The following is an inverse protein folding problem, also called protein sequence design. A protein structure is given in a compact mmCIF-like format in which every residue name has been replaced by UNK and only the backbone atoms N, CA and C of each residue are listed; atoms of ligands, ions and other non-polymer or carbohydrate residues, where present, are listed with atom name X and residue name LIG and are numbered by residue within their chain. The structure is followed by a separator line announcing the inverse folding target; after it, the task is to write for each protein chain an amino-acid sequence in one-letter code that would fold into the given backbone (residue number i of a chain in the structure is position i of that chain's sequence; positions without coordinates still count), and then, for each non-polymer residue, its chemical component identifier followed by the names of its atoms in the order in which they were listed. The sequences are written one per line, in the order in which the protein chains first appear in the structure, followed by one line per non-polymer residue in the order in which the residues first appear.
data_IF_659613544640
#
_entry.id   IF_659613544640
#
_cell.length_a   1.000
_cell.length_b   1.000
_cell.length_c   1.000
_cell.angle_alpha   90.00
_cell.angle_beta   90.00
_cell.angle_gamma   90.00
#
_symmetry.space_group_name_H-M   'P 1'
#
loop_
_entity.id
_entity.type
_entity.pdbx_description
1 polymer ?
#
# COMPACT_ATOMS: atom_id res chain seq x y z
N UNK A 1 -50.17 -38.25 -39.83
CA UNK A 1 -48.85 -38.49 -41.06
C UNK A 1 -47.88 -36.89 -39.98
N UNK A 2 -47.02 -37.08 -39.03
CA UNK A 2 -46.73 -36.04 -38.60
C UNK A 2 -45.06 -36.72 -38.35
N UNK A 3 -44.11 -36.21 -38.78
CA UNK A 3 -42.73 -36.08 -38.85
C UNK A 3 -41.99 -35.44 -37.64
N UNK A 4 -41.33 -36.22 -36.68
CA UNK A 4 -40.81 -35.77 -35.47
C UNK A 4 -38.96 -35.38 -35.87
N UNK A 5 -39.03 -34.33 -35.76
CA UNK A 5 -37.35 -33.71 -35.84
C UNK A 5 -36.66 -33.86 -34.67
N UNK A 6 -35.72 -34.58 -34.81
CA UNK A 6 -34.54 -35.06 -33.72
C UNK A 6 -33.73 -33.38 -34.14
N UNK A 7 -33.58 -33.24 -32.74
CA UNK A 7 -32.35 -31.69 -32.60
C UNK A 7 -31.36 -32.75 -32.35
N UNK A 8 -30.54 -32.83 -32.61
CA UNK A 8 -29.25 -33.13 -32.02
C UNK A 8 -28.11 -31.84 -31.44
N UNK A 9 -28.27 -32.11 -29.64
CA UNK A 9 -27.44 -31.77 -29.45
C UNK A 9 -25.65 -31.95 -29.72
N UNK A 10 -25.29 -30.72 -30.10
CA UNK A 10 -24.00 -31.14 -30.01
C UNK A 10 -23.07 -30.60 -29.01
N UNK A 11 -22.73 -31.28 -28.31
CA UNK A 11 -21.70 -31.38 -27.60
C UNK A 11 -19.96 -30.41 -27.82
N UNK A 12 -19.94 -29.55 -27.59
CA UNK A 12 -18.87 -28.38 -27.86
C UNK A 12 -17.68 -29.28 -26.57
N UNK A 13 -16.81 -29.70 -27.23
CA UNK A 13 -15.50 -30.17 -26.00
C UNK A 13 -15.38 -28.78 -25.89
N UNK A 14 -14.95 -28.75 -24.48
CA UNK A 14 -14.08 -27.85 -24.24
C UNK A 14 -12.39 -28.10 -24.33
N UNK A 15 -11.75 -27.49 -25.01
CA UNK A 15 -10.45 -27.41 -25.11
C UNK A 15 -10.09 -27.08 -24.23
N UNK A 16 -9.36 -27.89 -23.40
CA UNK A 16 -8.53 -27.28 -22.45
C UNK A 16 -7.30 -27.36 -22.82
N UNK A 17 -6.94 -25.65 -23.04
CA UNK A 17 -5.97 -24.87 -23.42
C UNK A 17 -4.37 -25.13 -22.55
N UNK A 18 -3.75 -25.55 -23.53
CA UNK A 18 -2.20 -26.16 -22.79
C UNK A 18 -1.78 -25.28 -22.22
N UNK A 19 -1.37 -25.11 -21.34
CA UNK A 19 -0.56 -24.14 -20.69
C UNK A 19 1.10 -23.85 -21.24
N UNK A 20 1.22 -23.07 -22.47
CA UNK A 20 2.43 -22.75 -22.36
C UNK A 20 3.41 -22.56 -21.57
N UNK A 21 4.53 -23.62 -21.51
CA UNK A 21 6.00 -23.43 -20.24
C UNK A 21 6.59 -21.53 -20.82
N UNK A 22 5.93 -20.80 -20.82
CA UNK A 22 6.58 -19.68 -21.16
C UNK A 22 8.43 -19.17 -20.50
N UNK A 23 8.78 -19.91 -21.71
CA UNK A 23 10.78 -19.45 -21.07
C UNK A 23 10.69 -18.49 -20.40
N UNK A 24 10.96 -18.18 -19.41
CA UNK A 24 11.27 -16.80 -18.65
C UNK A 24 12.77 -16.05 -19.23
N UNK A 25 12.34 -14.98 -19.92
CA UNK A 25 13.47 -14.16 -20.33
C UNK A 25 15.09 -14.46 -19.26
N UNK A 26 15.77 -15.04 -20.52
CA UNK A 26 17.01 -15.24 -19.54
C UNK A 26 18.10 -14.07 -18.75
N UNK A 27 17.20 -12.69 -19.01
CA UNK A 27 17.71 -11.24 -18.34
C UNK A 27 17.49 -11.52 -17.33
N UNK A 28 15.61 -11.96 -16.97
CA UNK A 28 15.17 -12.21 -15.48
C UNK A 28 15.85 -12.39 -14.77
N UNK A 29 16.43 -13.37 -14.94
CA UNK A 29 17.39 -14.51 -13.71
C UNK A 29 18.67 -13.53 -13.05
N UNK A 30 19.14 -12.49 -14.46
CA UNK A 30 20.33 -11.49 -14.11
C UNK A 30 19.50 -10.37 -13.41
N UNK A 31 18.50 -10.36 -13.62
CA UNK A 31 17.94 -8.99 -12.54
C UNK A 31 17.14 -9.81 -11.16
N UNK A 32 16.99 -11.11 -11.01
CA UNK A 32 16.66 -11.36 -9.66
C UNK A 32 18.34 -11.48 -8.99
N UNK A 33 18.92 -11.90 -9.48
CA UNK A 33 20.16 -12.66 -8.91
C UNK A 33 20.61 -11.01 -8.52
N UNK A 34 20.54 -10.11 -9.26
CA UNK A 34 20.84 -8.48 -8.71
C UNK A 34 20.55 -7.83 -7.45
N UNK A 35 19.08 -8.34 -7.59
CA UNK A 35 17.91 -7.55 -6.66
C UNK A 35 18.08 -9.06 -5.34
N UNK A 36 18.49 -9.84 -5.42
CA UNK A 36 19.07 -11.02 -4.23
C UNK A 36 19.91 -10.26 -3.95
N UNK A 37 21.55 -10.08 -4.49
CA UNK A 37 22.49 -9.52 -3.70
C UNK A 37 22.66 -7.82 -3.66
N UNK A 38 21.86 -7.28 -3.43
CA UNK A 38 21.46 -5.57 -3.28
C UNK A 38 20.77 -6.14 -1.76
N UNK A 39 19.52 -6.85 -2.17
CA UNK A 39 18.33 -6.91 -0.76
C UNK A 39 19.16 -7.22 0.23
N UNK A 40 20.55 -8.43 0.15
CA UNK A 40 21.41 -9.16 1.37
C UNK A 40 22.37 -7.98 1.51
N UNK A 41 23.49 -7.05 0.56
CA UNK A 41 23.67 -5.98 0.71
C UNK A 41 23.00 -5.02 1.98
N UNK A 42 22.29 -4.29 1.61
CA UNK A 42 21.14 -3.63 2.23
C UNK A 42 21.20 -3.71 4.08
N UNK A 43 20.24 -4.72 3.85
CA UNK A 43 20.58 -6.20 4.94
C UNK A 43 21.45 -5.87 6.17
N UNK A 44 22.74 -6.48 5.63
CA UNK A 44 23.87 -6.58 6.02
C UNK A 44 24.63 -5.11 6.52
N UNK A 45 24.52 -4.06 5.52
CA UNK A 45 25.10 -3.09 5.73
C UNK A 45 24.37 -1.61 6.91
N UNK A 46 22.65 -1.77 6.82
CA UNK A 46 21.56 -0.78 7.29
C UNK A 46 21.88 -1.33 8.61
N UNK A 47 21.75 -0.84 9.41
CA UNK A 47 21.37 -0.92 10.93
C UNK A 47 20.01 -0.77 11.59
N UNK A 48 19.02 -1.86 10.72
CA UNK A 48 17.78 -1.81 10.75
C UNK A 48 17.06 -1.83 12.80
N UNK A 49 16.29 -1.25 13.09
CA UNK A 49 15.86 -1.63 14.22
C UNK A 49 15.19 -3.23 13.99
N UNK A 50 14.88 -4.17 12.92
CA UNK A 50 14.71 -4.95 12.95
C UNK A 50 14.59 -5.35 11.20
N UNK A 51 14.87 -6.35 11.07
CA UNK A 51 14.97 -6.73 9.50
C UNK A 51 14.79 -8.57 9.16
N UNK A 52 13.26 -8.53 8.80
CA UNK A 52 12.70 -9.98 8.31
C UNK A 52 13.42 -10.65 7.59
N UNK A 53 13.18 -11.96 7.45
CA UNK A 53 13.07 -12.89 6.50
C UNK A 53 12.58 -12.70 5.15
N UNK A 54 13.05 -13.08 4.08
CA UNK A 54 12.63 -13.04 2.52
C UNK A 54 12.35 -11.53 1.80
N UNK A 55 13.17 -10.83 3.23
CA UNK A 55 13.08 -9.15 2.71
C UNK A 55 13.36 -9.45 1.22
N UNK A 56 12.90 -8.20 -0.10
CA UNK A 56 13.21 -7.98 -1.38
C UNK A 56 13.31 -6.31 -1.42
N UNK A 57 14.43 -6.02 -1.42
CA UNK A 57 14.91 -4.26 -2.42
C UNK A 57 15.78 -4.36 -3.46
N UNK A 58 14.24 -3.80 -4.18
CA UNK A 58 15.23 -2.97 -5.75
C UNK A 58 15.50 -1.71 -5.91
N UNK A 59 16.55 -1.96 -6.45
CA UNK A 59 17.49 -1.15 -6.71
C UNK A 59 16.88 -0.03 -8.02
N UNK A 60 17.27 1.09 -7.44
CA UNK A 60 17.40 1.70 -6.65
C UNK A 60 16.67 1.64 -5.20
N UNK A 61 17.48 1.92 -3.51
CA UNK A 61 16.67 1.92 -2.90
C UNK A 61 17.11 3.53 -1.73
N UNK A 62 16.07 4.88 -1.58
CA UNK A 62 16.62 5.96 -0.72
C UNK A 62 16.28 5.82 0.13
N UNK A 63 17.67 5.37 0.87
CA UNK A 63 17.55 5.62 2.97
C UNK A 63 18.89 6.33 2.85
N UNK A 64 18.15 6.88 4.29
CA UNK A 64 19.85 7.48 5.24
C UNK A 64 20.13 6.55 6.09
N UNK A 65 21.46 5.81 6.16
CA UNK A 65 22.14 5.05 6.51
C UNK A 65 22.34 5.09 8.21
N UNK A 66 21.98 6.24 8.85
CA UNK A 66 22.05 6.96 10.33
C UNK A 66 20.58 6.57 10.68
N UNK A 67 19.47 6.67 9.54
CA UNK A 67 18.16 6.86 10.62
C UNK A 67 17.65 5.21 9.98
N UNK A 68 18.68 4.31 9.81
CA UNK A 68 17.89 3.02 9.94
C UNK A 68 17.65 2.20 10.82
N UNK A 69 18.00 2.80 11.63
CA UNK A 69 18.05 1.85 13.10
C UNK A 69 16.29 2.65 13.60
N UNK A 70 15.28 3.48 13.19
CA UNK A 70 14.82 3.97 13.25
C UNK A 70 13.12 3.50 12.34
N UNK A 71 13.62 2.14 11.79
CA UNK A 71 12.84 1.37 10.72
C UNK A 71 12.97 -0.01 11.19
N UNK A 72 11.48 -0.52 11.35
CA UNK A 72 11.37 -1.88 11.32
C UNK A 72 10.92 -2.44 10.13
N UNK A 73 11.40 -3.75 9.80
CA UNK A 73 11.05 -4.34 8.50
C UNK A 73 10.34 -6.11 8.97
N UNK A 74 9.30 -6.66 8.34
CA UNK A 74 8.61 -7.66 8.87
C UNK A 74 9.22 -8.26 7.96
N UNK A 75 8.62 -9.88 7.75
CA UNK A 75 8.96 -11.16 6.80
C UNK A 75 8.43 -11.10 5.64
N UNK A 76 8.99 -11.23 4.39
CA UNK A 76 8.35 -11.35 3.42
C UNK A 76 7.87 -9.86 2.47
N UNK A 77 8.58 -8.84 2.88
CA UNK A 77 8.19 -7.39 2.77
C UNK A 77 8.81 -7.26 1.25
N UNK A 78 8.48 -6.88 0.49
CA UNK A 78 8.87 -6.27 -1.17
C UNK A 78 8.93 -4.82 -0.52
N UNK A 79 10.23 -4.24 -0.80
CA UNK A 79 10.47 -2.60 -0.83
C UNK A 79 10.61 -2.11 -2.69
N UNK A 80 9.82 -1.49 -3.42
CA UNK A 80 9.91 -0.86 -5.00
C UNK A 80 11.34 -0.40 -5.19
N UNK A 81 11.55 -0.37 -6.20
CA UNK A 81 12.64 0.66 -7.02
C UNK A 81 12.04 2.00 -6.60
N UNK A 82 13.18 2.69 -6.08
CA UNK A 82 13.09 4.12 -5.48
C UNK A 82 12.33 4.52 -4.62
N UNK A 83 12.11 3.60 -3.79
CA UNK A 83 11.06 3.81 -2.38
C UNK A 83 12.38 4.54 -1.66
N UNK A 84 11.41 5.18 -1.05
CA UNK A 84 12.00 6.38 0.19
C UNK A 84 11.51 6.54 1.38
N UNK A 85 12.05 5.95 2.52
CA UNK A 85 12.17 5.94 3.87
C UNK A 85 12.37 6.84 4.66
N UNK A 86 12.26 7.72 4.49
CA UNK A 86 12.88 9.20 5.75
C UNK A 86 12.09 8.95 6.66
N UNK A 87 12.93 9.42 8.06
CA UNK A 87 12.92 10.05 9.33
C UNK A 87 13.56 10.79 9.94
N UNK A 88 12.28 11.84 10.28
CA UNK A 88 12.99 13.44 10.85
C UNK A 88 13.10 13.14 12.11
N UNK A 89 14.50 13.63 12.47
CA UNK A 89 14.76 13.99 13.83
C UNK A 89 15.95 12.12 13.88
N UNK A 90 17.38 12.36 14.01
CA UNK A 90 18.21 11.19 13.86
C UNK A 90 18.38 10.71 15.52
N UNK A 91 18.18 11.43 16.49
CA UNK A 91 18.89 11.20 17.87
C UNK A 91 17.81 10.75 18.89
N UNK A 92 16.92 10.00 18.28
CA UNK A 92 16.19 9.40 18.72
C UNK A 92 15.91 7.51 18.71
N UNK A 93 16.02 6.85 19.84
CA UNK A 93 16.13 5.42 19.48
C UNK A 93 14.51 4.80 18.87
N UNK A 94 13.96 5.68 18.68
CA UNK A 94 12.29 5.14 18.58
C UNK A 94 12.40 4.90 17.23
N UNK A 95 11.66 3.93 16.92
CA UNK A 95 10.84 3.24 15.73
C UNK A 95 9.97 3.92 15.16
N UNK A 96 9.93 4.85 14.35
CA UNK A 96 9.38 5.58 13.65
C UNK A 96 8.70 5.08 12.15
N UNK A 97 8.96 4.41 11.62
CA UNK A 97 8.57 3.11 10.69
C UNK A 97 8.56 1.71 10.86
N UNK A 98 7.24 1.47 10.67
CA UNK A 98 6.87 -0.08 10.84
C UNK A 98 6.18 -0.70 9.97
N UNK A 99 6.91 -1.42 8.98
CA UNK A 99 6.49 -2.12 8.04
C UNK A 99 6.44 -3.43 8.17
N UNK A 100 5.21 -4.32 8.85
CA UNK A 100 4.65 -5.68 8.99
C UNK A 100 4.92 -7.06 7.73
N UNK A 101 4.91 -7.83 8.07
CA UNK A 101 4.92 -9.23 7.34
C UNK A 101 4.43 -9.33 6.13
N UNK A 102 4.39 -9.51 5.08
CA UNK A 102 4.02 -9.89 3.76
C UNK A 102 3.41 -8.47 2.94
N UNK A 103 3.99 -7.16 3.21
CA UNK A 103 3.17 -5.82 2.54
C UNK A 103 4.27 -5.75 1.31
N UNK A 104 3.74 -5.21 0.64
CA UNK A 104 4.27 -5.09 -1.32
C UNK A 104 4.53 -3.41 -1.21
N UNK A 105 5.12 -2.79 -0.98
CA UNK A 105 5.59 -1.40 -0.86
C UNK A 105 6.08 -1.03 -2.32
N UNK A 106 5.27 -0.54 -2.95
CA UNK A 106 5.54 -0.18 -5.03
C UNK A 106 6.61 1.10 -5.17
N UNK A 107 6.97 1.49 -6.04
CA UNK A 107 7.91 1.72 -6.69
C UNK A 107 7.97 3.06 -6.51
N UNK A 108 8.76 4.16 -6.18
CA UNK A 108 8.66 5.53 -5.83
C UNK A 108 7.42 6.09 -5.09
N UNK A 109 7.76 4.93 -3.99
CA UNK A 109 6.76 5.59 -2.42
C UNK A 109 7.12 6.19 -1.66
N UNK A 110 6.91 7.10 -0.87
CA UNK A 110 7.58 7.95 0.17
C UNK A 110 7.02 7.79 1.58
N UNK A 111 7.23 7.41 2.59
CA UNK A 111 7.03 7.17 3.58
C UNK A 111 8.02 8.23 4.05
N UNK A 112 7.69 9.33 4.54
CA UNK A 112 8.16 10.57 5.55
C UNK A 112 7.56 10.48 7.41
N UNK A 113 8.50 9.54 8.19
CA UNK A 113 7.82 9.76 9.88
C UNK A 113 8.91 10.67 10.52
N UNK A 114 7.91 11.59 10.95
CA UNK A 114 8.37 12.42 12.15
C UNK A 114 7.85 11.67 13.41
N UNK A 115 6.99 11.34 13.65
CA UNK A 115 6.21 10.36 14.89
C UNK A 115 6.32 9.18 14.60
N UNK A 116 5.16 8.81 13.77
CA UNK A 116 4.87 7.04 13.59
C UNK A 116 4.01 6.51 12.28
N UNK A 117 4.72 6.15 11.46
CA UNK A 117 4.24 5.66 10.41
C UNK A 117 3.89 3.83 10.72
N UNK A 118 2.82 3.30 10.79
CA UNK A 118 2.53 1.51 11.10
C UNK A 118 1.92 1.24 9.96
N UNK A 119 2.44 0.69 8.93
CA UNK A 119 1.87 -0.39 7.99
C UNK A 119 1.54 -2.11 8.47
N UNK A 120 0.14 -2.01 8.61
CA UNK A 120 0.53 -3.68 9.33
C UNK A 120 -0.02 -4.91 8.38
N UNK A 121 0.38 -5.92 8.73
CA UNK A 121 0.65 -7.10 7.44
C UNK A 121 0.02 -6.98 6.45
N UNK A 122 0.01 -7.86 5.27
CA UNK A 122 -0.94 -8.17 4.15
C UNK A 122 -1.48 -7.03 3.30
N UNK A 123 -0.69 -5.97 3.52
CA UNK A 123 -0.87 -4.19 3.12
C UNK A 123 -0.37 -4.30 1.73
N UNK A 124 -0.57 -3.58 0.43
CA UNK A 124 -0.42 -3.49 -0.72
C UNK A 124 -0.70 -1.91 -1.36
N UNK A 125 0.31 -1.37 -1.07
CA UNK A 125 0.95 -0.31 -1.78
C UNK A 125 1.48 0.38 -2.87
N UNK A 126 0.56 0.71 -4.45
CA UNK A 126 0.99 0.91 -5.42
C UNK A 126 2.04 1.69 -5.50
N UNK A 127 2.59 2.33 -7.15
CA UNK A 127 3.47 3.21 -7.22
C UNK A 127 2.82 4.74 -6.81
N UNK A 128 4.24 5.32 -6.45
CA UNK A 128 4.08 7.25 -6.35
C UNK A 128 3.29 7.06 -5.64
N UNK A 129 3.44 6.55 -3.90
CA UNK A 129 2.45 6.90 -2.73
C UNK A 129 2.85 7.93 -2.42
N UNK A 130 2.38 8.84 -1.37
CA UNK A 130 3.00 9.65 -0.49
C UNK A 130 2.58 9.18 1.15
N UNK A 131 2.87 8.65 2.07
CA UNK A 131 2.48 8.58 3.37
C UNK A 131 3.66 9.59 4.28
N UNK A 132 2.91 10.56 4.99
CA UNK A 132 3.19 11.60 5.77
C UNK A 132 2.51 12.27 6.99
N UNK A 133 3.67 11.64 8.32
CA UNK A 133 2.71 12.15 9.28
C UNK A 133 3.35 13.97 10.02
N UNK A 134 3.45 14.60 8.87
CA UNK A 134 3.96 16.02 9.78
C UNK A 134 4.26 16.41 8.47
N UNK A 135 4.12 18.43 8.26
CA UNK A 135 4.52 19.63 7.31
C UNK A 135 5.38 19.98 7.90
N UNK A 136 6.15 21.12 7.19
CA UNK A 136 6.50 21.80 7.16
C UNK A 136 5.55 22.90 7.73
N UNK A 137 6.14 23.66 9.10
CA UNK A 137 5.68 25.26 9.76
C UNK A 137 5.51 26.24 8.80
N UNK A 138 4.72 27.11 8.63
CA UNK A 138 4.11 28.23 7.91
C UNK A 138 3.49 28.94 8.45
N UNK A 139 2.98 29.09 9.73
CA UNK A 139 1.94 30.15 10.53
C UNK A 139 3.00 31.30 10.66
N UNK A 140 4.48 31.50 10.93
CA UNK A 140 4.94 32.56 10.86
C UNK A 140 5.18 33.19 9.43
N UNK A 141 4.25 34.49 8.95
CA UNK A 141 4.13 34.57 7.50
C UNK A 141 5.48 35.63 7.63
N UNK A 142 6.17 36.15 8.87
CA UNK A 142 7.60 37.16 8.78
C UNK A 142 8.64 36.54 8.59
N UNK A 143 8.85 35.05 8.57
CA UNK A 143 9.77 33.85 8.36
C UNK A 143 9.49 32.99 7.15
N UNK A 144 10.62 33.08 5.94
CA UNK A 144 10.65 32.04 5.22
C UNK A 144 10.05 30.61 5.56
N UNK A 145 9.25 29.99 4.92
CA UNK A 145 8.69 28.25 5.71
C UNK A 145 9.87 28.12 5.80
N UNK A 146 11.27 27.58 4.86
CA UNK A 146 12.23 26.88 5.34
C UNK A 146 12.83 27.12 6.61
N UNK A 147 13.04 28.22 7.14
CA UNK A 147 13.18 28.76 8.75
C UNK A 147 12.50 28.66 9.57
N UNK A 148 11.18 28.00 9.54
CA UNK A 148 10.49 27.69 10.20
C UNK A 148 10.38 26.06 11.18
N UNK A 149 10.82 25.20 10.72
CA UNK A 149 11.17 24.23 10.36
C UNK A 149 9.91 22.83 10.24
N UNK A 150 9.18 22.10 11.03
CA UNK A 150 8.10 20.97 10.70
C UNK A 150 7.38 21.23 12.18
N UNK A 151 5.91 20.81 11.40
CA UNK A 151 4.91 21.16 12.51
C UNK A 151 5.05 19.98 13.81
N UNK A 152 4.86 19.73 14.68
CA UNK A 152 4.72 18.34 15.78
C UNK A 152 4.44 16.81 15.07
N UNK A 153 3.65 17.25 14.10
CA UNK A 153 2.82 16.01 13.21
C UNK A 153 2.51 15.17 14.03
N UNK A 154 1.42 14.54 13.46
CA UNK A 154 0.55 13.50 13.80
C UNK A 154 0.82 11.74 13.84
N UNK A 155 0.48 10.58 13.42
CA UNK A 155 0.99 9.47 13.52
C UNK A 155 -0.22 8.48 12.65
N UNK A 156 0.39 7.96 11.81
CA UNK A 156 -0.45 7.01 11.05
C UNK A 156 -0.65 5.50 11.01
N UNK A 157 -1.78 4.85 10.65
CA UNK A 157 -1.93 3.34 10.93
C UNK A 157 -2.43 2.79 9.59
N UNK A 158 -2.10 2.25 8.75
CA UNK A 158 -2.63 1.57 8.40
C UNK A 158 -2.82 -0.10 8.50
N UNK A 159 -4.01 -0.41 8.39
CA UNK A 159 -4.71 -2.00 9.00
C UNK A 159 -4.34 -2.66 8.13
N UNK A 160 -4.33 -4.28 8.38
CA UNK A 160 -3.74 -5.10 7.64
C UNK A 160 -5.04 -5.47 6.42
N UNK A 161 -4.43 -6.07 5.58
CA UNK A 161 -5.05 -6.07 4.13
C UNK A 161 -5.66 -5.13 3.42
N UNK A 162 -5.09 -3.87 3.51
CA UNK A 162 -5.65 -2.31 2.89
C UNK A 162 -4.65 -3.01 1.45
N UNK A 163 -5.39 -2.02 0.37
CA UNK A 163 -5.26 -1.63 -1.07
C UNK A 163 -4.61 0.12 -1.19
N UNK A 164 -3.74 0.26 -1.29
CA UNK A 164 -3.49 1.67 -1.37
C UNK A 164 -2.96 2.01 -2.64
N UNK A 165 -3.81 2.91 -3.50
CA UNK A 165 -3.99 2.91 -4.96
C UNK A 165 -2.97 4.29 -5.41
N UNK A 166 -2.60 4.09 -6.93
CA UNK A 166 -1.29 4.97 -7.45
C UNK A 166 -1.32 6.04 -7.15
N UNK A 167 -0.46 6.79 -6.44
CA UNK A 167 -0.69 8.08 -6.48
C UNK A 167 -1.45 9.29 -5.09
N UNK A 168 -1.97 7.83 -4.50
CA UNK A 168 -2.61 8.45 -3.37
C UNK A 168 -1.39 8.95 -2.04
N UNK A 169 -2.58 10.15 -1.40
CA UNK A 169 -1.06 10.92 -0.51
C UNK A 169 -2.42 10.60 0.53
N UNK A 170 -1.23 9.97 1.70
CA UNK A 170 -2.07 9.85 3.21
C UNK A 170 -1.04 10.62 3.94
N UNK A 171 -2.05 11.92 4.89
CA UNK A 171 -1.52 12.62 5.14
C UNK A 171 -2.00 13.06 6.55
N UNK A 172 -0.79 13.47 7.68
CA UNK A 172 -1.43 13.50 9.02
C UNK A 172 -1.00 14.46 10.15
N UNK A 173 -1.36 15.47 10.27
CA UNK A 173 -0.30 16.77 10.60
C UNK A 173 -0.59 17.19 12.27
N UNK A 174 -1.88 15.96 12.82
CA UNK A 174 -1.75 16.37 13.86
C UNK A 174 -2.63 14.72 14.98
N UNK A 175 -2.97 14.66 15.63
CA UNK A 175 -3.50 13.36 16.11
C UNK A 175 -3.00 12.11 15.54
N UNK A 176 -4.01 11.03 15.21
CA UNK A 176 -4.11 9.79 14.99
C UNK A 176 -4.78 9.84 13.49
N UNK A 177 -4.24 9.19 12.46
CA UNK A 177 -4.82 8.79 11.23
C UNK A 177 -4.89 7.36 11.03
N UNK A 178 -5.92 6.17 10.91
CA UNK A 178 -6.06 4.96 11.14
C UNK A 178 -7.10 4.56 9.65
N UNK A 179 -6.29 4.20 8.30
CA UNK A 179 -7.15 3.46 7.55
C UNK A 179 -7.26 1.76 8.04
N UNK A 180 -8.43 1.90 8.07
CA UNK A 180 -9.19 0.77 8.75
C UNK A 180 -8.78 -0.21 8.16
N UNK A 181 -8.87 -2.04 8.44
CA UNK A 181 -8.57 -3.12 7.85
C UNK A 181 -9.49 -3.31 6.44
N UNK A 182 -8.68 -4.06 5.80
CA UNK A 182 -9.20 -4.67 4.40
C UNK A 182 -9.79 -3.01 3.35
N UNK A 183 -9.46 -2.04 3.96
CA UNK A 183 -9.86 -0.60 2.99
C UNK A 183 -8.99 -0.79 1.62
N UNK A 184 -10.22 0.41 0.90
CA UNK A 184 -9.46 0.59 -0.18
C UNK A 184 -9.33 1.74 -0.42
N UNK A 185 -7.99 2.68 -0.39
CA UNK A 185 -7.77 3.91 -0.96
C UNK A 185 -7.35 3.95 -2.89
N UNK A 186 -8.22 4.50 -3.24
CA UNK A 186 -8.26 4.77 -4.96
C UNK A 186 -7.08 5.37 -4.84
N UNK A 187 -6.88 5.43 -6.28
CA UNK A 187 -5.91 6.07 -7.12
C UNK A 187 -5.97 7.97 -7.00
N UNK A 188 -4.55 8.26 -6.87
CA UNK A 188 -4.65 9.75 -6.92
C UNK A 188 -5.62 10.24 -5.57
N UNK A 189 -6.15 9.98 -4.41
CA UNK A 189 -6.94 10.06 -3.08
C UNK A 189 -5.92 11.05 -2.34
N UNK A 190 -6.58 12.21 -1.80
CA UNK A 190 -6.15 12.57 -0.80
C UNK A 190 -6.59 12.22 0.25
N UNK A 191 -5.90 11.20 1.49
CA UNK A 191 -6.78 11.11 2.68
C UNK A 191 -5.61 11.88 3.87
N UNK A 192 -6.85 12.89 4.31
CA UNK A 192 -6.26 13.68 5.74
C UNK A 192 -7.66 12.82 7.38
N UNK A 193 -8.12 12.15 6.86
CA UNK A 193 -9.39 11.62 7.68
C UNK A 193 -9.25 10.36 7.94
N UNK A 194 -9.26 9.28 9.14
CA UNK A 194 -9.40 8.46 9.49
C UNK A 194 -10.56 7.58 8.56
N UNK A 195 -10.47 6.53 8.06
CA UNK A 195 -11.78 5.39 7.96
C UNK A 195 -12.07 4.06 8.63
N UNK A 196 -13.39 4.00 8.57
CA UNK A 196 -13.37 2.78 9.44
C UNK A 196 -13.08 1.24 8.74
N UNK A 197 -12.86 0.23 8.94
CA UNK A 197 -12.42 -1.19 7.95
C UNK A 197 -13.82 -0.90 6.82
N UNK A 198 -13.24 -2.00 6.19
CA UNK A 198 -14.04 -2.12 5.02
C UNK A 198 -14.66 -0.88 3.88
N UNK A 199 -14.06 0.06 4.06
CA UNK A 199 -14.18 1.31 3.61
C UNK A 199 -13.50 1.52 1.64
N UNK A 200 -14.06 2.09 0.90
CA UNK A 200 -13.28 2.64 -0.19
C UNK A 200 -13.38 4.56 -0.12
N UNK A 201 -12.07 4.59 0.16
CA UNK A 201 -12.41 5.88 -0.10
C UNK A 201 -11.70 6.28 -1.80
N UNK A 202 -12.39 7.59 -2.44
CA UNK A 202 -11.77 8.29 -3.21
C UNK A 202 -11.64 9.59 -3.32
N UNK A 203 -11.40 9.99 -4.13
CA UNK A 203 -10.83 11.60 -5.02
C UNK A 203 -9.85 12.47 -4.31
N UNK A 204 -9.86 13.54 -4.24
CA UNK A 204 -8.79 14.61 -3.50
C UNK A 204 -10.27 16.23 -3.36
N UNK A 205 -10.63 16.24 -2.31
CA UNK A 205 -10.35 15.65 -0.66
C UNK A 205 -10.89 13.84 -0.41
N UNK A 206 -10.34 13.21 -0.41
CA UNK A 206 -10.87 11.60 0.16
C UNK A 206 -12.15 11.68 0.55
N UNK A 207 -12.97 11.32 -0.26
CA UNK A 207 -14.58 10.60 0.48
C UNK A 207 -14.48 9.60 0.69
N UNK A 208 -16.01 8.47 1.29
CA UNK A 208 -15.90 7.40 1.33
C UNK A 208 -17.28 7.21 0.32
N UNK A 209 -16.34 6.52 -0.74
CA UNK A 209 -17.72 5.80 -1.58
C UNK A 209 -18.08 5.04 -1.40
N UNK A 210 -17.87 3.99 -0.43
CA UNK A 210 -18.75 2.41 -0.54
C UNK A 210 -17.83 1.91 0.88
N UNK A 211 -19.34 1.33 1.76
CA UNK A 211 -18.71 0.79 2.70
C UNK A 211 -18.95 -1.04 2.91
N UNK A 212 -18.47 -2.20 3.35
CA UNK A 212 -18.84 -3.31 3.40
C UNK A 212 -19.62 -3.36 4.37
N UNK A 213 -20.74 -3.94 4.61
CA UNK A 213 -21.58 -4.14 6.06
C UNK A 213 -21.23 -5.63 6.21
N UNK A 214 -20.69 -6.07 7.31
CA UNK A 214 -20.15 -7.46 7.27
C UNK A 214 -21.55 -8.16 7.82
N UNK A 215 -22.52 -7.23 8.54
CA UNK A 215 -23.37 -8.41 9.36
C UNK A 215 -24.87 -8.53 8.11
N UNK A 216 -24.64 -7.52 7.20
CA UNK A 216 -25.67 -7.89 5.91
C UNK A 216 -25.03 -8.79 4.63
N UNK A 217 -23.54 -8.73 4.80
CA UNK A 217 -23.05 -9.26 3.51
C UNK A 217 -23.04 -8.45 1.81
N UNK A 218 -23.24 -6.79 2.30
CA UNK A 218 -23.62 -6.01 0.95
C UNK A 218 -22.44 -4.86 1.29
N UNK A 219 -22.05 -4.16 0.31
CA UNK A 219 -21.20 -3.14 -0.02
C UNK A 219 -22.67 -1.98 0.07
N UNK A 220 -22.26 -0.90 0.84
CA UNK A 220 -23.73 0.29 0.88
C UNK A 220 -22.53 1.33 0.45
N UNK A 221 -23.23 2.40 -0.32
CA UNK A 221 -22.75 3.61 -0.73
C UNK A 221 -22.76 4.34 0.40
N UNK A 222 -21.13 5.27 0.55
CA UNK A 222 -20.99 6.58 1.19
C UNK A 222 -22.30 7.86 1.04
N UNK A 223 -21.48 8.80 1.74
CA UNK A 223 -22.42 10.25 1.31
C UNK A 223 -21.88 10.41 0.07
N UNK A 224 -22.24 11.18 -1.02
CA UNK A 224 -21.85 11.50 -2.33
C UNK A 224 -22.01 10.38 -3.24
N UNK A 225 -22.13 9.38 -3.05
CA UNK A 225 -22.21 8.17 -4.28
C UNK A 225 -23.68 7.79 -4.56
N UNK A 226 -23.98 7.92 -6.06
CA UNK A 226 -24.97 7.44 -6.58
C UNK A 226 -25.29 6.61 -5.84
N UNK A 227 -26.76 6.22 -5.41
CA UNK A 227 -26.99 4.71 -4.87
C UNK A 227 -27.20 3.99 -6.67
N UNK A 228 -25.62 3.24 -6.39
CA UNK A 228 -25.47 1.75 -7.14
C UNK A 228 -26.79 0.88 -6.71
N UNK A 229 -27.52 0.40 -7.19
CA UNK A 229 -28.32 -0.60 -6.90
C UNK A 229 -27.51 -1.55 -6.47
N UNK A 230 -27.51 -2.54 -5.74
CA UNK A 230 -26.86 -3.74 -5.43
C UNK A 230 -26.45 -4.69 -5.94
N UNK A 231 -25.22 -4.10 -6.93
CA UNK A 231 -24.57 -5.17 -7.66
C UNK A 231 -24.35 -6.47 -7.01
N UNK A 232 -25.63 -7.03 -6.62
CA UNK A 232 -24.96 -8.30 -6.08
C UNK A 232 -24.37 -9.57 -6.96
N UNK A 233 -23.38 -9.72 -7.36
CA UNK A 233 -22.38 -10.36 -7.37
C UNK A 233 -21.58 -11.39 -6.85
N UNK A 234 -22.23 -12.45 -6.40
CA UNK A 234 -21.86 -13.32 -4.81
C UNK A 234 -20.36 -13.59 -5.06
N UNK A 235 -19.73 -13.17 -3.92
CA UNK A 235 -18.43 -13.80 -3.65
C UNK A 235 -18.09 -14.96 -4.16
N UNK A 236 -17.03 -15.39 -5.14
CA UNK A 236 -16.72 -16.80 -5.16
C UNK A 236 -16.46 -17.18 -4.29
N UNK A 237 -16.84 -18.74 -3.88
CA UNK A 237 -16.30 -19.49 -2.62
C UNK A 237 -15.18 -20.43 -3.11
N UNK A 238 -14.18 -19.89 -2.41
CA UNK A 238 -12.63 -20.60 -2.82
C UNK A 238 -12.83 -21.90 -1.95
#
# INVERSE_FOLDING_TARGET
MSAAQKSETKHTKSSTAKTSVRFEDPLSYLTRARTKLYSWWIITIYPFATSGKKLTVQYPFRLCRGSAHQISIGNGVTLGKDAWLNTVGRDTSEVKIVIDDNCNIGARDIFSAKNSIVIERDVMIATSVLIQDHHHAYEDITRPISQQGVTPGGRIRIEKGCWIGQGAAIVCNEGELVIGANSVISANALVTKSCPPYSVIVGNPGRLARQFNPAKGVWVGGEGGRTATADQRPIPSH
#
